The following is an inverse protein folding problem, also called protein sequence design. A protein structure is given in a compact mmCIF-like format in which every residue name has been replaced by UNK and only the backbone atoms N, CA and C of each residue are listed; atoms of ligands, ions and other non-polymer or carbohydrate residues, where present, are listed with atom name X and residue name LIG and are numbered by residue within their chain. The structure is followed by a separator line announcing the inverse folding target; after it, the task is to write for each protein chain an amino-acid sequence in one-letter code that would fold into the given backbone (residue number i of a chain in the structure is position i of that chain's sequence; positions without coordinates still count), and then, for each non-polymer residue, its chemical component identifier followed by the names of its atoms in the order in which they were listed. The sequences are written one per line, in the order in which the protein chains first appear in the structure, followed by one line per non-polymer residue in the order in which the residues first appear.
data_IF_206617883406
#
_entry.id   IF_206617883406
#
_cell.length_a   1.000
_cell.length_b   1.000
_cell.length_c   1.000
_cell.angle_alpha   90.00
_cell.angle_beta   90.00
_cell.angle_gamma   90.00
#
_symmetry.space_group_name_H-M   'P 1'
#
loop_
_entity.id
_entity.type
_entity.pdbx_description
1 polymer ?
#
# COMPACT_ATOMS: atom_id res chain seq x y z
N UNK A 1 15.38 9.56 0.37
CA UNK A 1 14.51 9.24 2.17
C UNK A 1 13.91 8.35 2.60
N UNK A 2 12.81 7.75 2.61
CA UNK A 2 12.11 6.33 2.74
C UNK A 2 12.67 5.41 3.31
N UNK A 3 14.21 4.94 2.34
CA UNK A 3 15.31 4.16 2.95
C UNK A 3 16.02 4.31 3.75
N UNK A 4 16.41 5.97 4.19
CA UNK A 4 17.58 6.33 5.29
C UNK A 4 16.33 6.45 6.56
N UNK A 5 15.37 6.90 6.64
CA UNK A 5 14.15 6.55 7.67
C UNK A 5 14.36 4.79 7.87
N UNK A 6 13.75 4.36 7.36
CA UNK A 6 13.87 2.70 7.53
C UNK A 6 15.10 2.53 7.98
N UNK A 7 16.24 2.73 7.26
CA UNK A 7 17.56 2.28 7.71
C UNK A 7 18.18 2.48 9.74
N UNK A 8 17.60 4.01 9.81
CA UNK A 8 17.61 4.90 10.92
C UNK A 8 16.62 4.13 12.31
N UNK A 9 15.50 3.64 11.59
CA UNK A 9 14.71 3.20 12.83
C UNK A 9 14.90 2.02 13.18
N UNK A 10 15.62 0.92 12.40
CA UNK A 10 16.06 -0.10 12.05
C UNK A 10 17.10 -0.29 12.94
N UNK A 11 18.14 0.91 12.83
CA UNK A 11 19.45 0.47 14.08
C UNK A 11 18.66 0.95 15.32
N UNK A 12 17.63 1.95 15.62
CA UNK A 12 16.91 2.19 16.64
C UNK A 12 16.50 0.48 16.96
N UNK A 13 15.73 0.17 16.52
CA UNK A 13 15.07 -0.90 17.21
C UNK A 13 15.45 -2.22 17.44
N UNK A 14 17.15 -2.06 16.66
CA UNK A 14 18.35 -3.38 17.04
C UNK A 14 18.70 -2.83 18.69
N UNK A 15 18.98 -1.99 18.88
CA UNK A 15 19.35 -1.42 20.31
C UNK A 15 18.55 -1.21 20.73
N UNK A 16 17.43 -1.10 20.80
CA UNK A 16 16.43 -0.67 21.62
C UNK A 16 14.76 -0.96 21.55
N UNK A 17 14.72 -2.61 21.74
CA UNK A 17 13.08 -3.02 21.17
C UNK A 17 12.44 -2.32 21.85
N UNK A 18 11.36 -1.68 21.27
CA UNK A 18 10.47 -1.42 21.53
C UNK A 18 8.96 -1.68 21.29
N UNK A 19 7.90 -1.87 21.63
CA UNK A 19 6.42 -2.31 20.81
C UNK A 19 6.07 -1.09 20.51
N UNK A 20 5.45 -0.67 19.08
CA UNK A 20 5.20 0.28 18.55
C UNK A 20 6.43 1.11 18.55
N UNK A 21 7.35 0.95 18.31
CA UNK A 21 8.98 1.80 18.27
C UNK A 21 8.46 3.43 16.96
N UNK A 22 8.03 3.57 16.36
CA UNK A 22 7.92 4.98 15.97
C UNK A 22 7.48 5.87 17.41
N UNK A 23 6.40 5.45 17.30
CA UNK A 23 5.92 6.71 18.53
C UNK A 23 6.42 6.63 19.95
N UNK A 24 6.85 5.57 20.09
CA UNK A 24 7.87 5.16 21.64
C UNK A 24 9.47 6.29 21.48
N UNK A 25 10.46 6.15 20.49
CA UNK A 25 11.29 6.98 19.94
C UNK A 25 11.23 8.64 20.08
N UNK A 26 10.17 8.70 19.11
CA UNK A 26 9.80 10.19 19.57
C UNK A 26 9.48 10.73 20.86
N UNK A 27 8.95 9.60 21.67
CA UNK A 27 8.68 10.39 22.76
C UNK A 27 9.76 10.74 23.92
N UNK A 28 10.46 9.58 23.39
CA UNK A 28 11.97 9.56 24.44
C UNK A 28 13.03 10.41 24.29
N UNK A 29 12.70 10.77 22.80
CA UNK A 29 14.23 11.64 22.50
C UNK A 29 13.94 12.86 21.74
N UNK A 30 12.43 13.39 21.40
CA UNK A 30 11.84 14.68 21.52
C UNK A 30 11.55 15.31 22.74
N UNK A 31 9.81 14.69 22.65
CA UNK A 31 8.92 15.39 23.84
C UNK A 31 7.81 14.07 23.58
N UNK A 32 6.99 14.07 24.50
CA UNK A 32 6.09 13.16 25.44
C UNK A 32 4.69 13.66 24.35
N UNK A 33 4.41 14.96 24.56
CA UNK A 33 3.43 15.64 23.33
C UNK A 33 3.77 15.18 21.93
N UNK A 34 4.58 15.32 21.53
CA UNK A 34 5.37 15.18 20.26
C UNK A 34 5.03 13.77 19.79
N UNK A 35 5.23 13.06 20.81
CA UNK A 35 5.03 11.33 20.01
C UNK A 35 4.04 11.29 20.39
N UNK A 36 2.86 11.63 20.99
CA UNK A 36 1.47 11.62 21.05
C UNK A 36 0.92 12.02 19.45
N UNK A 37 1.31 12.84 19.24
CA UNK A 37 1.02 13.64 17.79
C UNK A 37 1.66 13.09 16.46
N UNK A 38 2.67 12.32 17.05
CA UNK A 38 3.29 11.34 15.96
C UNK A 38 2.49 9.81 15.78
N UNK A 39 2.05 9.65 16.58
CA UNK A 39 1.50 8.04 16.90
C UNK A 39 -0.16 8.52 16.54
N UNK A 40 -0.76 9.54 16.75
CA UNK A 40 -2.23 9.91 15.61
C UNK A 40 -1.88 9.89 14.71
N UNK A 41 -0.59 10.57 13.19
CA UNK A 41 -0.40 10.88 12.55
C UNK A 41 -0.55 9.57 11.64
N UNK A 42 0.31 8.56 12.29
CA UNK A 42 0.82 7.62 12.16
C UNK A 42 -0.48 6.26 11.86
N UNK A 43 -1.55 6.57 12.85
CA UNK A 43 -2.69 5.70 12.68
C UNK A 43 -3.32 6.16 11.66
N UNK A 44 -3.37 7.41 11.85
CA UNK A 44 -4.17 8.00 10.48
C UNK A 44 -4.24 8.00 9.05
N UNK A 45 -2.54 7.86 9.20
CA UNK A 45 -1.85 7.07 7.84
C UNK A 45 -2.28 6.10 7.48
N UNK A 46 -2.28 4.67 8.00
CA UNK A 46 -2.63 3.38 7.78
C UNK A 46 -4.24 3.65 8.08
N UNK A 47 -5.32 4.10 8.49
CA UNK A 47 -6.46 4.45 8.34
C UNK A 47 -6.73 4.55 6.80
N UNK A 48 -5.91 5.81 6.48
CA UNK A 48 -6.30 6.20 4.84
C UNK A 48 -5.95 5.46 4.33
N UNK A 49 -4.74 4.42 4.26
CA UNK A 49 -4.60 3.48 3.48
C UNK A 49 -5.63 2.41 3.08
N UNK A 50 -5.66 1.62 4.52
CA UNK A 50 -7.07 0.96 4.21
C UNK A 50 -8.00 1.11 3.66
N UNK A 51 -8.41 2.57 4.11
CA UNK A 51 -9.57 3.17 2.82
C UNK A 51 -9.70 2.99 1.28
N UNK A 52 -7.86 3.57 0.97
CA UNK A 52 -7.55 3.72 -0.34
C UNK A 52 -7.41 2.72 -0.95
N UNK A 53 -7.09 1.76 -0.47
CA UNK A 53 -6.99 0.83 -0.85
C UNK A 53 -7.61 -0.34 -1.39
N UNK A 54 -9.05 0.07 -0.27
CA UNK A 54 -10.83 -1.01 -0.45
C UNK A 54 -11.36 -0.44 -1.62
N UNK A 55 -10.88 1.16 -1.68
CA UNK A 55 -11.69 1.85 -2.88
C UNK A 55 -11.01 1.62 -4.63
N UNK A 56 -10.10 0.98 -4.06
CA UNK A 56 -9.19 1.07 -5.23
C UNK A 56 -9.18 -0.70 -5.68
N UNK A 57 -9.24 -1.15 -4.89
CA UNK A 57 -10.13 -2.78 -5.23
C UNK A 57 -11.34 -2.74 -5.86
N UNK A 58 -12.13 -2.10 -5.35
CA UNK A 58 -13.48 -1.61 -6.13
C UNK A 58 -13.40 -1.19 -7.40
N UNK A 59 -12.03 -0.03 -8.07
CA UNK A 59 -12.13 0.66 -8.88
C UNK A 59 -11.66 -0.70 -9.74
N UNK A 60 -10.91 -1.47 -9.48
CA UNK A 60 -10.23 -2.72 -10.30
C UNK A 60 -11.57 -3.38 -10.96
N UNK A 61 -12.29 -3.94 -10.14
CA UNK A 61 -13.23 -4.68 -10.07
C UNK A 61 -14.55 -4.45 -11.55
N UNK A 62 -14.23 -2.92 -11.87
CA UNK A 62 -14.74 -2.72 -13.52
C UNK A 62 -14.79 -3.23 -14.16
N UNK A 63 -13.07 -4.02 -14.23
CA UNK A 63 -12.88 -4.67 -15.86
C UNK A 63 -13.54 -5.81 -15.70
N UNK A 64 -14.42 -6.67 -14.59
CA UNK A 64 -15.39 -7.64 -14.84
C UNK A 64 -16.70 -7.40 -14.91
N UNK A 65 -17.31 -6.23 -14.68
CA UNK A 65 -18.79 -6.04 -14.24
C UNK A 65 -19.11 -4.82 -14.61
N UNK A 66 -20.57 -4.51 -14.43
CA UNK A 66 -21.16 -2.98 -15.21
C UNK A 66 -20.70 -2.29 -13.70
N UNK A 67 -20.64 -1.19 -14.53
CA UNK A 67 -20.31 0.19 -13.74
C UNK A 67 -21.25 0.47 -12.48
N UNK A 68 -22.35 -0.14 -12.32
CA UNK A 68 -23.36 0.19 -11.53
C UNK A 68 -23.81 -1.11 -10.64
N UNK A 69 -22.98 -1.89 -10.67
CA UNK A 69 -23.61 -3.16 -10.09
C UNK A 69 -23.64 -2.80 -8.30
N UNK A 70 -24.45 -3.23 -7.79
CA UNK A 70 -24.68 -2.82 -6.57
C UNK A 70 -23.84 -4.26 -5.34
N UNK A 71 -23.49 -5.01 -6.53
CA UNK A 71 -22.41 -5.97 -5.80
C UNK A 71 -21.04 -5.64 -5.04
N UNK A 72 -20.56 -4.84 -5.76
CA UNK A 72 -19.62 -3.87 -5.88
C UNK A 72 -19.04 -3.64 -4.59
N UNK A 73 -20.09 -2.51 -4.21
CA UNK A 73 -20.10 -2.11 -2.87
C UNK A 73 -20.25 -3.17 -1.91
N UNK A 74 -20.88 -4.15 -1.96
CA UNK A 74 -21.15 -4.86 -1.33
C UNK A 74 -19.73 -5.89 -0.86
N UNK A 75 -19.14 -6.24 -1.99
CA UNK A 75 -18.15 -6.94 -1.70
C UNK A 75 -16.82 -6.39 -1.47
N UNK A 76 -16.86 -5.04 -1.78
CA UNK A 76 -15.55 -4.70 -1.48
C UNK A 76 -15.26 -3.63 -0.35
N UNK A 77 -16.76 -3.19 0.02
CA UNK A 77 -16.89 -2.32 1.39
C UNK A 77 -17.67 -2.38 2.79
N UNK A 78 -18.25 -4.12 2.05
CA UNK A 78 -18.64 -4.80 3.32
C UNK A 78 -17.90 -5.97 3.55
N UNK A 79 -17.88 -6.64 2.69
CA UNK A 79 -17.57 -8.28 2.57
C UNK A 79 -16.15 -8.49 2.64
N UNK A 80 -15.50 -7.98 2.27
CA UNK A 80 -13.92 -7.96 2.08
C UNK A 80 -13.36 -7.29 3.27
N UNK A 81 -13.99 -6.16 4.36
CA UNK A 81 -13.63 -5.25 5.22
C UNK A 81 -14.16 -6.19 6.96
N UNK A 82 -15.05 -7.17 6.63
CA UNK A 82 -15.24 -7.82 7.40
C UNK A 82 -14.61 -9.22 7.17
N UNK A 83 -14.09 -9.80 6.44
CA UNK A 83 -12.83 -10.90 6.01
C UNK A 83 -11.62 -10.56 6.73
N UNK A 84 -11.14 -9.49 6.37
CA UNK A 84 -10.27 -8.75 6.57
C UNK A 84 -10.26 -8.60 8.55
N UNK A 85 -11.27 -8.52 9.15
CA UNK A 85 -11.64 -7.91 10.23
C UNK A 85 -11.76 -9.20 10.99
N UNK A 86 -12.19 -9.99 10.33
CA UNK A 86 -11.65 -11.49 11.00
C UNK A 86 -10.45 -12.21 10.87
N UNK A 87 -9.52 -12.13 9.55
CA UNK A 87 -8.22 -12.98 9.81
C UNK A 87 -7.63 -12.26 10.84
N UNK A 88 -7.99 -11.05 11.66
CA UNK A 88 -7.18 -10.02 12.38
C UNK A 88 -7.44 -10.12 13.97
N UNK A 89 -8.86 -10.81 13.86
CA UNK A 89 -9.48 -11.50 14.93
C UNK A 89 -8.55 -12.98 15.36
N UNK A 90 -8.56 -13.89 14.28
CA UNK A 90 -8.30 -15.14 14.64
C UNK A 90 -6.87 -15.40 15.38
N UNK A 91 -6.18 -14.62 15.80
CA UNK A 91 -4.37 -14.32 16.56
C UNK A 91 -3.49 -14.48 15.26
N UNK A 92 -2.75 -13.40 16.52
CA UNK A 92 -1.29 -12.98 15.56
C UNK A 92 -0.35 -13.68 14.80
N UNK A 93 -0.61 -14.82 15.20
CA UNK A 93 0.08 -16.39 14.20
C UNK A 93 -0.38 -16.70 12.92
N UNK A 94 -1.70 -16.74 12.85
CA UNK A 94 -1.96 -16.92 11.52
C UNK A 94 -2.01 -15.78 10.67
N UNK A 95 -2.28 -14.55 11.27
CA UNK A 95 -2.02 -13.28 10.24
C UNK A 95 -0.70 -13.44 9.85
N UNK A 96 0.18 -13.60 10.79
CA UNK A 96 1.69 -13.30 10.12
C UNK A 96 1.74 -14.22 9.14
N UNK A 97 1.25 -15.80 9.20
CA UNK A 97 1.27 -16.78 8.29
C UNK A 97 0.98 -16.29 7.09
N UNK A 98 0.10 -16.06 6.86
CA UNK A 98 -1.20 -15.33 5.83
C UNK A 98 -0.53 -14.02 5.02
N UNK A 99 0.11 -13.34 5.72
CA UNK A 99 0.46 -12.09 5.16
C UNK A 99 2.38 -12.61 4.71
N UNK A 100 3.01 -13.38 5.37
CA UNK A 100 4.13 -14.45 4.49
C UNK A 100 3.76 -15.16 3.68
N UNK A 101 2.71 -15.32 3.70
CA UNK A 101 2.25 -16.15 1.96
C UNK A 101 2.26 -14.96 0.97
N UNK A 102 1.06 -14.02 1.51
CA UNK A 102 0.80 -12.90 0.34
C UNK A 102 1.76 -12.21 0.21
N UNK A 103 2.94 -12.01 0.81
CA UNK A 103 4.30 -11.14 0.80
C UNK A 103 5.14 -11.88 -0.54
N UNK A 104 4.80 -13.22 -0.50
CA UNK A 104 5.51 -13.88 -1.50
C UNK A 104 4.79 -13.66 -2.67
N UNK A 105 3.82 -13.54 -2.64
CA UNK A 105 2.92 -13.77 -3.99
C UNK A 105 2.88 -12.51 -4.52
N UNK A 106 3.21 -11.54 -3.63
CA UNK A 106 3.08 -9.99 -4.20
C UNK A 106 4.34 -10.15 -4.75
N UNK A 107 5.48 -10.27 -4.17
CA UNK A 107 6.52 -9.60 -4.44
C UNK A 107 6.94 -10.89 -6.44
N UNK A 108 6.31 -12.40 -6.35
CA UNK A 108 6.28 -12.84 -7.76
C UNK A 108 5.53 -12.10 -8.87
N UNK A 109 4.21 -11.80 -8.01
CA UNK A 109 3.27 -10.81 -8.85
C UNK A 109 4.23 -9.60 -9.81
N UNK A 110 4.51 -8.66 -9.23
CA UNK A 110 5.99 -7.38 -9.43
C UNK A 110 6.47 -8.21 -10.46
N UNK A 111 7.40 -9.39 -10.13
CA UNK A 111 8.66 -10.04 -11.30
C UNK A 111 7.75 -10.31 -12.26
N UNK A 112 6.40 -10.95 -12.07
CA UNK A 112 5.65 -11.65 -13.62
C UNK A 112 5.13 -10.12 -14.03
N UNK A 113 4.91 -8.75 -13.77
CA UNK A 113 4.43 -8.11 -13.98
C UNK A 113 5.64 -7.28 -15.31
N UNK A 114 6.73 -7.23 -13.99
CA UNK A 114 8.07 -6.49 -15.12
C UNK A 114 8.23 -7.49 -15.93
N UNK A 115 8.30 -8.75 -15.68
CA UNK A 115 8.98 -9.63 -16.98
C UNK A 115 7.78 -9.13 -18.23
N UNK A 116 6.87 -9.54 -18.07
CA UNK A 116 5.68 -9.14 -18.97
C UNK A 116 5.39 -8.28 -20.19
N UNK A 117 6.01 -7.09 -19.05
CA UNK A 117 5.75 -5.74 -19.73
C UNK A 117 6.86 -5.40 -20.47
N UNK A 118 8.37 -6.12 -20.01
CA UNK A 118 9.47 -6.12 -21.09
C UNK A 118 8.98 -6.86 -22.29
N UNK A 119 8.44 -7.96 -22.21
CA UNK A 119 8.68 -8.38 -23.46
C UNK A 119 7.16 -7.64 -24.39
N UNK A 120 6.58 -7.58 -24.06
CA UNK A 120 5.38 -6.17 -24.53
C UNK A 120 6.18 -5.57 -25.31
N UNK A 121 7.31 -4.40 -24.09
CA UNK A 121 8.24 -3.25 -25.15
C UNK A 121 8.87 -4.14 -26.04
N UNK A 122 9.94 -5.22 -26.00
CA UNK A 122 10.46 -5.60 -26.87
C UNK A 122 9.86 -6.39 -28.28
N UNK A 123 8.25 -6.09 -28.19
CA UNK A 123 7.51 -6.70 -29.37
C UNK A 123 6.97 -5.74 -30.14
N UNK A 124 6.24 -4.64 -29.14
CA UNK A 124 6.09 -3.43 -29.91
C UNK A 124 7.23 -2.49 -30.80
N UNK A 125 7.74 -2.88 -31.87
CA UNK A 125 8.86 -2.38 -32.55
C UNK A 125 8.73 -0.79 -32.16
N UNK A 126 8.98 0.14 -31.40
CA UNK A 126 9.80 1.11 -31.69
C UNK A 126 8.79 2.42 -31.65
N UNK A 127 8.30 2.83 -30.68
CA UNK A 127 7.84 4.38 -30.37
C UNK A 127 8.66 4.39 -28.78
N UNK A 128 9.61 4.47 -28.68
CA UNK A 128 10.15 5.05 -27.36
C UNK A 128 9.75 6.25 -27.30
N UNK A 129 8.26 6.89 -27.23
CA UNK A 129 8.09 8.18 -27.17
C UNK A 129 8.26 8.38 -25.55
N UNK A 130 9.54 8.58 -24.78
CA UNK A 130 9.71 9.06 -23.56
C UNK A 130 9.14 10.38 -23.74
N UNK A 131 8.09 10.94 -23.07
CA UNK A 131 7.90 12.90 -23.03
C UNK A 131 8.70 12.76 -21.92
N UNK A 132 10.04 13.39 -21.91
CA UNK A 132 10.22 14.12 -21.01
C UNK A 132 9.32 15.67 -20.52
N UNK A 133 8.20 15.69 -21.58
CA UNK A 133 7.65 16.85 -21.48
C UNK A 133 5.91 16.49 -20.88
N UNK A 134 5.96 17.31 -20.13
CA UNK A 134 4.77 17.75 -19.54
C UNK A 134 3.43 17.72 -20.44
N UNK A 135 2.35 16.78 -20.03
CA UNK A 135 1.17 16.96 -20.70
C UNK A 135 0.36 18.19 -20.07
N UNK A 136 0.15 19.18 -21.14
CA UNK A 136 -0.69 20.51 -20.80
C UNK A 136 -2.34 20.66 -20.49
N UNK A 137 -2.60 18.96 -20.52
CA UNK A 137 -3.87 19.40 -20.18
C UNK A 137 -4.35 18.75 -18.68
N UNK A 138 -2.78 18.26 -18.00
CA UNK A 138 -2.79 17.52 -16.88
C UNK A 138 -2.05 18.61 -16.00
N UNK A 139 -1.49 19.21 -16.62
CA UNK A 139 -0.36 19.47 -15.31
C UNK A 139 -0.80 21.34 -16.06
N UNK A 140 -0.55 22.82 -15.42
CA UNK A 140 -0.46 23.80 -16.30
C UNK A 140 0.85 24.34 -16.50
N UNK A 141 1.59 23.77 -15.45
CA UNK A 141 3.42 24.09 -15.68
C UNK A 141 4.20 23.07 -14.96
N UNK A 142 5.37 23.24 -15.08
CA UNK A 142 5.85 22.10 -14.75
C UNK A 142 6.57 21.67 -12.82
N UNK A 143 6.10 23.05 -12.45
CA UNK A 143 6.30 23.11 -10.72
C UNK A 143 4.75 22.32 -10.10
N UNK A 144 3.99 22.77 -11.34
CA UNK A 144 2.90 21.47 -10.75
C UNK A 144 2.79 20.35 -10.72
N UNK A 145 3.15 20.11 -11.84
CA UNK A 145 3.86 18.82 -12.25
C UNK A 145 4.15 17.89 -11.32
N UNK A 146 5.70 18.81 -11.09
CA UNK A 146 6.48 18.07 -9.61
C UNK A 146 5.50 18.26 -8.64
N UNK A 147 4.67 18.82 -8.17
CA UNK A 147 4.23 19.26 -6.78
C UNK A 147 3.02 17.65 -6.84
N UNK A 148 2.44 17.56 -7.92
CA UNK A 148 1.69 16.08 -8.36
C UNK A 148 2.56 15.12 -7.97
N UNK A 149 3.67 14.98 -8.32
CA UNK A 149 4.23 13.27 -8.56
C UNK A 149 4.78 13.13 -7.71
N UNK A 150 5.07 14.40 -6.55
CA UNK A 150 6.02 13.83 -4.96
C UNK A 150 4.96 13.07 -3.98
N UNK A 151 3.72 13.91 -3.74
CA UNK A 151 2.84 12.86 -2.91
C UNK A 151 2.45 11.69 -3.28
N UNK A 152 2.54 11.69 -4.91
CA UNK A 152 2.03 9.66 -5.20
C UNK A 152 3.05 8.81 -5.33
N UNK A 153 4.67 9.40 -5.48
CA UNK A 153 5.34 8.57 -5.10
C UNK A 153 5.80 8.30 -3.65
N UNK A 154 5.48 9.24 -2.75
CA UNK A 154 5.82 9.54 -1.42
C UNK A 154 4.88 7.95 -0.91
N UNK A 155 3.65 7.95 -1.35
CA UNK A 155 2.86 7.54 -1.00
C UNK A 155 3.18 6.21 -1.42
N UNK A 156 3.65 5.76 -2.76
CA UNK A 156 3.94 4.53 -3.10
C UNK A 156 5.01 3.65 -1.99
N UNK A 157 5.81 4.28 -1.27
CA UNK A 157 7.18 3.92 -0.34
C UNK A 157 6.76 3.68 1.18
N UNK A 158 5.40 4.37 1.56
CA UNK A 158 5.16 4.25 2.65
C UNK A 158 4.96 2.65 3.15
N UNK A 159 5.24 2.39 4.93
CA UNK A 159 5.05 0.69 5.27
C UNK A 159 6.67 -0.29 4.85
N UNK A 160 7.52 0.79 3.77
CA UNK A 160 8.77 0.17 3.97
C UNK A 160 9.54 -0.11 5.48
N UNK A 161 9.44 1.05 6.31
CA UNK A 161 9.90 1.14 7.72
C UNK A 161 9.28 0.00 7.87
N UNK A 162 7.97 -0.01 8.28
CA UNK A 162 6.72 -0.75 8.81
C UNK A 162 7.94 -2.30 9.01
N UNK A 163 7.65 -2.67 7.93
CA UNK A 163 8.21 -4.15 7.39
C UNK A 163 9.13 -4.83 8.06
N UNK A 164 10.54 -3.59 7.70
CA UNK A 164 11.92 -3.70 9.05
C UNK A 164 11.97 -3.36 10.22
N UNK A 165 11.03 -2.94 10.59
CA UNK A 165 10.70 -3.07 11.86
C UNK A 165 10.10 -4.03 12.96
N UNK A 166 9.17 -4.99 12.00
CA UNK A 166 8.63 -5.98 12.21
C UNK A 166 9.13 -6.94 12.14
N UNK A 167 10.86 -7.08 11.12
CA UNK A 167 11.22 -7.92 10.86
C UNK A 167 12.28 -8.61 12.15
N UNK A 168 12.65 -7.36 12.69
CA UNK A 168 13.33 -6.99 13.49
C UNK A 168 12.79 -7.67 15.26
N UNK A 169 11.45 -7.24 15.56
CA UNK A 169 10.59 -7.56 16.68
C UNK A 169 10.59 -9.02 16.32
N UNK A 170 10.15 -9.44 15.47
CA UNK A 170 9.91 -10.92 15.33
C UNK A 170 11.49 -11.94 15.48
N UNK A 171 12.61 -11.91 15.34
CA UNK A 171 13.85 -12.21 15.63
C UNK A 171 14.77 -11.65 15.53
N UNK A 172 15.34 -11.13 16.85
CA UNK A 172 16.16 -10.34 17.41
C UNK A 172 17.52 -11.17 17.08
N UNK A 173 18.08 -11.24 15.73
CA UNK A 173 19.46 -11.71 15.54
C UNK A 173 19.48 -12.41 14.03
N UNK A 174 19.06 -12.94 13.79
CA UNK A 174 18.77 -14.34 12.90
C UNK A 174 18.46 -13.19 11.33
N UNK A 175 17.47 -12.39 11.31
CA UNK A 175 16.99 -11.30 10.72
C UNK A 175 17.57 -10.16 10.44
N UNK A 176 18.93 -9.79 10.87
CA UNK A 176 19.22 -8.45 10.97
C UNK A 176 20.05 -8.18 9.70
N UNK A 177 20.65 -9.01 8.67
CA UNK A 177 21.24 -8.76 7.77
C UNK A 177 20.24 -9.00 6.30
N UNK A 178 19.01 -10.00 6.19
CA UNK A 178 18.20 -9.67 5.61
C UNK A 178 17.39 -8.26 5.78
N UNK A 179 17.07 -7.93 6.61
CA UNK A 179 16.42 -7.18 6.89
C UNK A 179 16.49 -5.88 6.23
N UNK A 180 17.97 -5.81 6.63
CA UNK A 180 18.39 -4.14 5.85
C UNK A 180 18.66 -4.05 4.55
N UNK A 181 18.52 -5.44 3.71
CA UNK A 181 18.52 -5.54 2.13
C UNK A 181 17.25 -5.50 1.69
N UNK A 182 15.42 -5.66 2.32
CA UNK A 182 14.75 -6.02 2.12
C UNK A 182 14.05 -4.20 1.80
N UNK A 183 14.46 -3.03 2.19
CA UNK A 183 13.98 -1.87 1.79
C UNK A 183 14.60 -1.15 0.26
N UNK A 184 16.14 -2.13 -0.01
CA UNK A 184 16.88 -2.05 -1.43
C UNK A 184 15.71 -2.67 -2.66
N UNK A 185 15.59 -4.10 -1.85
CA UNK A 185 14.96 -4.92 -3.38
C UNK A 185 13.80 -4.82 -3.23
N UNK A 186 13.38 -4.16 -2.30
CA UNK A 186 12.26 -3.55 -2.49
C UNK A 186 11.85 -2.43 -3.61
N UNK A 187 12.34 -1.52 -3.06
CA UNK A 187 12.74 -0.13 -3.67
C UNK A 187 13.60 -0.12 -5.33
N UNK A 188 14.10 -1.62 -5.60
CA UNK A 188 14.32 -1.78 -7.29
C UNK A 188 13.59 -3.08 -7.87
N UNK A 189 12.88 -3.61 -6.99
CA UNK A 189 12.05 -3.93 -7.87
C UNK A 189 11.18 -2.89 -8.27
N UNK A 190 10.23 -2.40 -7.16
CA UNK A 190 9.62 -0.99 -7.37
C UNK A 190 9.73 -0.07 -8.73
N UNK A 191 11.12 0.49 -8.57
CA UNK A 191 11.45 0.92 -9.81
C UNK A 191 11.53 0.18 -11.00
N UNK A 192 12.28 -0.55 -11.13
CA UNK A 192 11.49 -1.44 -12.44
C UNK A 192 10.41 -1.98 -12.86
N UNK A 193 9.53 -2.16 -11.85
CA UNK A 193 7.92 -2.09 -12.19
C UNK A 193 7.40 -1.19 -12.73
N UNK A 194 7.60 0.26 -12.30
CA UNK A 194 7.09 1.49 -12.40
C UNK A 194 8.19 1.58 -13.74
N UNK A 195 9.25 1.63 -14.45
CA UNK A 195 10.18 1.78 -15.23
C UNK A 195 9.41 1.37 -16.58
N UNK A 196 9.08 -0.01 -16.51
CA UNK A 196 8.41 -0.91 -17.60
C UNK A 196 7.19 -0.23 -17.56
N UNK A 197 6.25 -0.02 -16.92
CA UNK A 197 5.24 0.17 -17.29
C UNK A 197 4.91 1.96 -18.02
N UNK A 198 5.95 2.37 -17.15
CA UNK A 198 6.02 3.98 -18.23
C UNK A 198 6.74 3.63 -19.53
N UNK A 199 7.31 2.48 -19.69
CA UNK A 199 7.70 2.63 -21.05
C UNK A 199 6.78 2.03 -22.33
N UNK A 200 5.99 1.32 -21.33
CA UNK A 200 5.32 0.34 -22.12
C UNK A 200 3.85 0.71 -22.51
N UNK A 201 3.56 1.94 -22.00
CA UNK A 201 2.15 2.78 -22.24
C UNK A 201 2.85 4.57 -22.77
N UNK A 202 2.64 4.74 -24.22
CA UNK A 202 2.58 6.44 -24.70
C UNK A 202 1.79 7.25 -23.44
N UNK A 203 1.95 8.21 -23.35
CA UNK A 203 1.64 9.56 -22.15
C UNK A 203 0.45 10.10 -22.88
N UNK A 204 0.58 10.22 -23.97
CA UNK A 204 -0.20 10.76 -25.47
C UNK A 204 -1.46 10.15 -25.06
N UNK A 205 -1.69 8.36 -24.39
CA UNK A 205 -2.60 7.18 -25.25
C UNK A 205 -4.26 8.06 -23.84
N UNK A 206 -5.26 7.85 -24.65
CA UNK A 206 -6.55 8.49 -24.06
C UNK A 206 -6.99 7.62 -23.35
N UNK A 207 -6.71 6.07 -23.21
CA UNK A 207 -6.95 5.31 -22.04
C UNK A 207 -5.99 5.26 -20.48
N UNK A 208 -5.21 6.50 -20.43
CA UNK A 208 -4.25 6.62 -19.08
C UNK A 208 -5.68 7.26 -18.19
N UNK A 209 -5.35 6.68 -17.13
CA UNK A 209 -6.56 7.37 -15.89
C UNK A 209 -6.21 8.70 -15.73
N UNK A 210 -7.32 9.54 -15.54
CA UNK A 210 -7.21 11.07 -14.90
C UNK A 210 -6.73 11.12 -14.00
N UNK A 211 -5.80 12.03 -14.05
CA UNK A 211 -5.43 12.47 -12.61
C UNK A 211 -6.03 12.98 -11.30
N UNK A 212 -7.29 13.40 -11.55
CA UNK A 212 -8.29 14.43 -10.61
C UNK A 212 -9.10 14.94 -11.43
N UNK A 213 -10.45 14.49 -11.26
CA UNK A 213 -11.78 15.67 -11.52
C UNK A 213 -12.40 15.80 -10.63
N UNK A 214 -11.57 16.98 -9.49
CA UNK A 214 -11.93 17.83 -8.19
C UNK A 214 -10.95 18.90 -8.05
N UNK A 215 -11.91 19.80 -8.32
CA UNK A 215 -11.78 21.76 -7.67
C UNK A 215 -10.79 22.16 -8.44
N UNK A 216 -11.12 22.32 -10.34
CA UNK A 216 -10.06 23.33 -10.88
C UNK A 216 -11.02 22.65 -11.91
N UNK A 217 -12.01 22.73 -12.91
CA UNK A 217 -12.07 22.15 -14.10
C UNK A 217 -12.17 22.64 -15.16
N UNK A 218 -11.75 22.21 -15.92
CA UNK A 218 -11.87 22.89 -17.32
C UNK A 218 -11.30 21.43 -18.51
N UNK A 219 -11.88 20.54 -18.85
CA UNK A 219 -12.55 19.51 -19.99
C UNK A 219 -12.23 18.29 -19.67
N UNK A 220 -13.83 17.77 -19.01
CA UNK A 220 -13.77 16.39 -18.86
C UNK A 220 -13.84 15.89 -20.72
N UNK A 221 -13.07 15.44 -20.96
CA UNK A 221 -13.39 14.60 -22.47
C UNK A 221 -14.36 13.53 -22.17
N UNK A 222 -15.68 13.91 -22.07
CA UNK A 222 -16.73 13.71 -22.14
C UNK A 222 -16.58 12.91 -24.01
N UNK A 223 -15.42 12.08 -24.54
CA UNK A 223 -16.34 11.42 -25.84
C UNK A 223 -16.33 10.11 -25.73
N UNK A 224 -17.70 9.20 -25.90
CA UNK A 224 -17.55 8.67 -26.75
C UNK A 224 -16.86 6.84 -26.48
N UNK A 225 -16.85 6.28 -25.68
CA UNK A 225 -16.62 5.25 -25.68
C UNK A 225 -17.56 4.60 -24.40
N UNK A 226 -17.90 3.42 -24.50
CA UNK A 226 -18.59 2.40 -23.27
C UNK A 226 -16.66 1.29 -22.82
N UNK A 227 -15.97 1.65 -23.46
CA UNK A 227 -14.58 1.00 -22.90
C UNK A 227 -14.27 1.54 -21.65
N UNK A 228 -14.40 0.29 -20.59
CA UNK A 228 -14.12 -0.26 -19.44
C UNK A 228 -12.71 0.73 -19.31
N UNK A 229 -12.93 1.99 -18.31
CA UNK A 229 -11.21 2.73 -18.18
C UNK A 229 -11.00 1.79 -17.10
N UNK A 230 -10.47 0.72 -17.73
CA UNK A 230 -9.33 -0.10 -16.68
C UNK A 230 -8.33 0.92 -16.21
N UNK A 231 -7.84 1.42 -15.26
CA UNK A 231 -6.86 2.47 -14.86
C UNK A 231 -5.77 2.10 -14.44
N UNK A 232 -5.52 1.05 -14.44
CA UNK A 232 -4.01 -0.07 -14.22
C UNK A 232 -3.27 0.24 -15.67
N UNK A 233 -2.21 0.65 -15.81
CA UNK A 233 -0.97 0.99 -17.11
C UNK A 233 -0.45 -0.45 -17.53
N UNK A 234 -0.54 -1.47 -16.92
CA UNK A 234 -0.30 -3.06 -17.36
C UNK A 234 -1.14 -3.58 -18.14
N UNK A 235 -2.71 -3.19 -17.59
CA UNK A 235 -3.28 -3.70 -18.57
C UNK A 235 -3.63 -3.07 -19.37
N UNK A 236 -3.54 -1.74 -19.70
CA UNK A 236 -3.73 -0.99 -20.97
C UNK A 236 -2.29 -1.39 -22.08
N UNK A 237 -1.68 -1.97 -21.23
CA UNK A 237 -0.60 -2.21 -22.06
C UNK A 237 -0.87 -3.96 -22.73
N UNK A 238 -0.92 -4.80 -21.79
CA UNK A 238 -1.19 -6.15 -22.31
C UNK A 238 -2.63 -6.23 -23.29
N UNK A 239 -3.44 -5.03 -23.17
CA UNK A 239 -4.41 -5.11 -24.45
C UNK A 239 -3.91 -4.72 -25.50
N UNK A 240 -3.24 -3.61 -25.54
CA UNK A 240 -2.46 -3.67 -27.03
C UNK A 240 -1.27 -4.45 -27.56
N UNK A 241 -1.11 -5.26 -26.66
CA UNK A 241 -0.27 -6.71 -27.13
C UNK A 241 -1.37 -7.47 -27.58
N UNK A 242 -2.65 -7.22 -27.81
CA UNK A 242 -3.49 -8.12 -28.27
C UNK A 242 -4.11 -9.89 -27.42
N UNK A 243 -3.56 -9.58 -26.54
CA UNK A 243 -3.22 -10.76 -25.49
C UNK A 243 -4.72 -10.39 -24.39
N UNK A 244 -5.78 -10.69 -25.17
CA UNK A 244 -7.06 -10.59 -23.81
C UNK A 244 -7.30 -11.32 -23.23
N UNK A 245 -6.40 -12.64 -22.77
CA UNK A 245 -6.93 -13.59 -21.80
C UNK A 245 -5.91 -13.49 -20.34
N UNK A 246 -4.31 -12.54 -20.65
CA UNK A 246 -3.58 -12.32 -19.83
C UNK A 246 -3.90 -10.87 -18.80
N UNK A 247 -4.88 -9.58 -19.66
CA UNK A 247 -5.38 -8.73 -18.66
C UNK A 247 -6.48 -9.03 -17.64
N UNK A 248 -7.11 -9.73 -17.66
CA UNK A 248 -8.00 -10.19 -16.43
C UNK A 248 -7.14 -11.08 -15.60
N UNK A 249 -5.98 -11.88 -15.90
CA UNK A 249 -5.25 -12.47 -15.05
C UNK A 249 -4.71 -10.94 -13.89
N UNK A 250 -3.67 -10.32 -14.61
CA UNK A 250 -3.20 -9.19 -14.22
C UNK A 250 -4.18 -7.98 -13.05
N UNK A 251 -5.34 -7.65 -13.99
CA UNK A 251 -6.73 -7.14 -12.68
C UNK A 251 -6.52 -7.55 -11.43
N UNK A 252 -6.67 -9.35 -11.69
CA UNK A 252 -7.44 -9.89 -10.48
C UNK A 252 -6.14 -10.53 -9.54
N UNK A 253 -5.16 -10.21 -9.95
CA UNK A 253 -4.03 -10.50 -9.53
C UNK A 253 -3.63 -9.07 -8.28
N UNK A 254 -3.85 -7.78 -9.00
CA UNK A 254 -3.85 -6.62 -8.56
C UNK A 254 -4.66 -6.20 -7.42
N UNK A 255 -5.77 -6.55 -7.90
CA UNK A 255 -7.30 -6.96 -7.14
C UNK A 255 -6.43 -7.57 -5.23
N UNK A 256 -6.33 -8.94 -5.64
CA UNK A 256 -5.56 -10.03 -4.17
C UNK A 256 -4.51 -8.75 -3.65
N UNK A 257 -3.50 -8.02 -4.61
CA UNK A 257 -2.40 -7.78 -3.88
C UNK A 257 -3.10 -6.35 -3.04
N UNK A 258 -3.69 -5.54 -3.36
CA UNK A 258 -4.88 -4.19 -2.79
C UNK A 258 -5.11 -5.18 -1.78
N UNK A 259 -6.62 -5.87 -1.47
CA UNK A 259 -6.84 -6.45 -0.41
C UNK A 259 -6.12 -6.74 0.42
N UNK A 260 -4.85 -7.51 0.01
CA UNK A 260 -3.58 -8.00 0.98
C UNK A 260 -2.84 -6.34 1.73
N UNK A 261 -2.59 -5.69 1.14
CA UNK A 261 -2.10 -4.56 1.56
C UNK A 261 -3.27 -3.61 2.26
N UNK A 262 -4.40 -3.66 2.28
CA UNK A 262 -5.25 -3.20 3.04
C UNK A 262 -5.80 -3.80 4.10
N UNK A 263 -5.08 -5.45 4.41
CA UNK A 263 -5.69 -6.16 5.47
C UNK A 263 -4.42 -5.49 6.47
N UNK A 264 -2.92 -5.56 5.63
CA UNK A 264 -1.73 -5.32 6.51
C UNK A 264 -1.93 -3.92 7.29
N UNK A 265 -2.61 -2.63 6.46
CA UNK A 265 -2.50 -1.78 7.05
C UNK A 265 -3.29 -1.33 8.11
N UNK A 266 -4.59 -2.30 8.12
CA UNK A 266 -5.66 -2.85 9.20
C UNK A 266 -4.39 -3.23 10.63
N UNK A 267 -3.98 -3.69 10.13
CA UNK A 267 -3.23 -4.58 11.29
C UNK A 267 -2.30 -3.44 12.13
N UNK A 268 -1.64 -2.95 11.23
CA UNK A 268 -0.47 -1.59 11.81
C UNK A 268 -1.64 -0.56 12.35
N UNK A 269 -2.84 -0.21 11.64
CA UNK A 269 -3.46 0.83 12.51
C UNK A 269 -3.78 0.46 13.68
N UNK A 270 -4.22 -0.66 14.04
CA UNK A 270 -4.84 -1.27 15.21
C UNK A 270 -3.53 -1.64 16.12
N UNK A 271 -2.91 -1.57 15.79
CA UNK A 271 -1.57 -1.83 16.50
C UNK A 271 -1.13 -0.85 16.86
N UNK A 272 -0.92 0.22 16.37
CA UNK A 272 -0.69 1.34 16.72
C UNK A 272 -1.47 2.32 17.81
N UNK A 273 -2.83 2.33 17.33
CA UNK A 273 -3.78 2.41 18.35
C UNK A 273 -4.11 1.98 19.64
N UNK A 274 -3.65 0.56 19.47
CA UNK A 274 -3.40 0.03 21.10
C UNK A 274 -2.17 -0.05 21.76
N UNK A 275 -1.22 0.51 21.18
CA UNK A 275 -0.05 0.84 21.72
C UNK A 275 -0.01 2.55 22.76
N UNK A 276 -0.91 3.02 21.57
CA UNK A 276 -0.92 4.36 22.53
C UNK A 276 -2.25 4.97 23.75
N UNK A 277 -3.01 3.56 23.22
CA UNK A 277 -4.25 3.65 24.57
C UNK A 277 -3.71 3.11 25.42
N UNK A 278 -2.99 1.72 25.62
CA UNK A 278 -2.62 1.10 26.70
C UNK A 278 -1.63 1.94 28.19
N UNK A 279 -1.30 3.21 27.04
CA UNK A 279 -0.39 4.40 28.18
C UNK A 279 -1.10 5.65 28.46
N UNK A 280 -2.29 5.67 28.15
CA UNK A 280 -3.46 6.30 28.69
C UNK A 280 -3.49 5.93 30.31
N UNK A 281 -3.47 7.53 31.14
CA UNK A 281 -4.29 6.94 32.30
C UNK A 281 -5.69 6.47 32.45
N UNK A 282 -5.49 5.94 33.25
CA UNK A 282 -7.06 5.45 33.60
C UNK A 282 -8.38 6.20 33.74
N UNK A 283 -8.77 7.28 33.01
CA UNK A 283 -9.59 7.83 33.73
C UNK A 283 -11.03 7.72 32.88
N UNK A 284 -10.77 6.86 31.78
CA UNK A 284 -11.95 6.87 30.57
C UNK A 284 -12.37 5.90 30.67
N UNK A 285 -13.37 5.42 30.40
CA UNK A 285 -14.30 4.32 30.40
C UNK A 285 -14.24 3.69 28.97
N UNK A 286 -13.84 4.02 28.16
CA UNK A 286 -13.69 3.92 26.95
C UNK A 286 -12.05 2.73 26.56
N UNK A 287 -11.07 3.40 27.81
CA UNK A 287 -9.37 2.87 27.80
C UNK A 287 -9.67 1.85 28.56
N UNK A 288 -10.59 1.83 29.37
CA UNK A 288 -10.94 0.36 30.14
C UNK A 288 -11.90 -0.45 29.92
N UNK A 289 -12.29 -0.78 28.76
CA UNK A 289 -12.85 -1.48 27.52
C UNK A 289 -12.32 -1.68 26.46
N UNK A 290 -11.25 -1.20 25.95
CA UNK A 290 -10.39 -1.25 25.01
C UNK A 290 -9.25 -2.02 25.64
N UNK A 291 -8.80 -2.45 26.80
CA UNK A 291 -7.62 -2.90 27.25
C UNK A 291 -9.02 -4.29 28.25
N UNK A 292 -9.60 -4.58 28.10
CA UNK A 292 -10.45 -5.52 28.46
C UNK A 292 -10.86 -6.39 27.44
N UNK A 293 -10.78 -6.16 26.48
CA UNK A 293 -10.96 -6.51 24.68
C UNK A 293 -9.43 -7.50 24.62
N UNK A 294 -8.16 -6.72 25.22
CA UNK A 294 -6.74 -7.38 24.53
C UNK A 294 -6.46 -7.70 25.78
N UNK A 295 -6.29 -8.79 25.94
CA UNK A 295 -5.57 -9.80 26.40
C UNK A 295 -4.04 -10.27 26.03
N UNK A 296 -3.41 -9.41 26.19
CA UNK A 296 -1.62 -9.79 25.60
C UNK A 296 -1.00 -11.18 26.18
N UNK A 297 -0.50 -11.78 25.76
CA UNK A 297 0.31 -12.89 26.33
C UNK A 297 1.50 -12.41 26.81
N UNK A 298 2.17 -12.44 28.10
CA UNK A 298 3.23 -11.99 28.39
C UNK A 298 4.43 -12.27 28.14
N UNK A 299 4.40 -13.13 27.23
CA UNK A 299 5.67 -14.06 27.18
C UNK A 299 6.31 -13.42 25.39
N UNK A 300 5.25 -13.02 24.81
CA UNK A 300 5.83 -12.72 23.65
C UNK A 300 5.78 -11.61 22.80
N UNK A 301 5.04 -11.00 24.00
CA UNK A 301 4.95 -9.07 23.29
C UNK A 301 3.45 -9.00 22.32
N UNK A 302 2.81 -10.11 21.94
CA UNK A 302 2.17 -9.91 20.55
C UNK A 302 0.76 -10.51 21.60
N UNK A 303 -0.15 -9.72 20.56
CA UNK A 303 -1.57 -9.87 20.92
C UNK A 303 -2.17 -11.04 20.92
N UNK A 304 -2.88 -12.11 21.77
CA UNK A 304 -4.03 -13.36 22.13
C UNK A 304 -5.20 -12.64 21.97
N UNK A 305 -5.94 -11.89 20.73
CA UNK A 305 -6.83 -11.94 20.86
C UNK A 305 -8.02 -13.20 21.54
N UNK A 306 -7.99 -14.52 21.28
CA UNK A 306 -8.44 -15.66 21.97
C UNK A 306 -7.32 -16.12 23.53
N UNK A 307 -7.65 -16.04 24.24
CA UNK A 307 -7.31 -17.07 25.34
C UNK A 307 -8.69 -18.05 25.25
#
# INVERSE_FOLDING_TARGET
MAICVAECISEMVQLFPAPNAIAEYTRHLIDEDFGWAIGIAYWLTYLSIFAAQNIMAASLSEYWGEKDGIWRPIVFYFAANFGTLGINMVGARLFGWVEAIGGILKIALVILITVVLAIVLADVNNEFQVGFRRNTPYAASDTAAICYVIPIVTFGFIGIEAAEVISFEAAPGSLQRPSKNIAYIASFLYLACMSTQVFSVPWTSRKLPDIYSGIGELNKRNEGGNESVTHILVVIAVRKWNKSSLDGLFDGAMIFSVIFASNTALYIASRTLYGMVIRMHNDSYLVGKLRHLSKVNRKTGCQSLLS
#
